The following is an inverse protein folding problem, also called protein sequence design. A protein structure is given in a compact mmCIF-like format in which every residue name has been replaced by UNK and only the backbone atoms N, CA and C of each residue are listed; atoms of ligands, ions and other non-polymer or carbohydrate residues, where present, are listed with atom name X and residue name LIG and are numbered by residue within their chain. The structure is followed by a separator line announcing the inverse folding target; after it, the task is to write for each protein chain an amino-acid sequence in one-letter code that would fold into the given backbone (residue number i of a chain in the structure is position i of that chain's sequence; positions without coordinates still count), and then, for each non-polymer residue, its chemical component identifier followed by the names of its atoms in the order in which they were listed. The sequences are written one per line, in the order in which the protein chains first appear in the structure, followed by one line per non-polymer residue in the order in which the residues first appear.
data_IF_511714050613
#
_entry.id   IF_511714050613
#
_cell.length_a   1.000
_cell.length_b   1.000
_cell.length_c   1.000
_cell.angle_alpha   90.00
_cell.angle_beta   90.00
_cell.angle_gamma   90.00
#
_symmetry.space_group_name_H-M   'P 1'
#
loop_
_entity.id
_entity.type
_entity.pdbx_description
1 polymer ?
#
# COMPACT_ATOMS: atom_id res chain seq x y z
N UNK A 1 13.08 63.58 -45.35
CA UNK A 1 13.70 62.06 -44.82
C UNK A 1 12.54 61.80 -43.84
N UNK A 2 11.88 60.68 -43.79
CA UNK A 2 11.13 59.51 -43.08
C UNK A 2 11.82 58.21 -42.91
N UNK A 3 12.29 57.87 -41.41
CA UNK A 3 12.48 56.70 -41.19
C UNK A 3 11.92 55.92 -40.89
N UNK A 4 10.88 54.94 -41.32
CA UNK A 4 10.18 53.84 -41.09
C UNK A 4 11.42 52.87 -40.37
N UNK A 5 10.85 53.00 -38.81
CA UNK A 5 11.29 51.69 -38.09
C UNK A 5 10.32 50.28 -38.09
N UNK A 6 10.95 49.03 -38.83
CA UNK A 6 10.41 47.65 -38.92
C UNK A 6 10.77 47.43 -37.40
N UNK A 7 9.76 47.22 -36.58
CA UNK A 7 9.63 46.09 -35.15
C UNK A 7 9.55 45.06 -35.74
N UNK A 8 10.75 43.97 -35.59
CA UNK A 8 10.60 42.72 -36.08
C UNK A 8 10.13 42.13 -34.59
N UNK A 9 8.85 41.38 -34.53
CA UNK A 9 8.59 40.74 -33.14
C UNK A 9 8.94 39.45 -33.84
N UNK A 10 9.97 39.04 -32.59
CA UNK A 10 10.38 37.55 -32.65
C UNK A 10 9.20 37.05 -32.10
N UNK A 11 8.13 36.07 -32.40
CA UNK A 11 7.41 34.96 -31.85
C UNK A 11 8.74 34.25 -31.13
N UNK A 12 9.58 34.26 -29.79
CA UNK A 12 9.79 32.83 -29.09
C UNK A 12 8.44 32.18 -29.10
N UNK A 13 8.82 30.50 -29.48
CA UNK A 13 8.28 29.64 -29.67
C UNK A 13 8.04 29.19 -28.04
N UNK A 14 6.51 29.12 -27.63
CA UNK A 14 6.24 28.83 -26.38
C UNK A 14 6.46 27.17 -26.17
N UNK A 15 7.82 26.76 -25.84
CA UNK A 15 8.05 25.57 -25.26
C UNK A 15 6.88 25.41 -24.20
N UNK A 16 5.85 24.40 -24.46
CA UNK A 16 4.36 23.90 -23.72
C UNK A 16 5.40 23.32 -22.42
N UNK A 17 5.17 23.45 -21.54
CA UNK A 17 5.47 22.65 -19.85
C UNK A 17 4.62 21.72 -20.04
N UNK A 18 5.54 20.49 -20.29
CA UNK A 18 4.77 18.68 -20.30
C UNK A 18 4.15 18.82 -19.20
N UNK A 19 2.96 18.18 -19.40
CA UNK A 19 1.98 17.68 -18.36
C UNK A 19 2.21 16.61 -17.16
N UNK A 20 2.46 17.18 -15.94
CA UNK A 20 2.58 16.05 -15.10
C UNK A 20 1.76 14.39 -15.69
N UNK A 21 0.92 14.30 -16.28
CA UNK A 21 0.13 13.01 -16.71
C UNK A 21 1.09 12.84 -18.01
N UNK A 22 1.25 13.64 -18.80
CA UNK A 22 1.78 13.32 -19.70
C UNK A 22 3.72 13.19 -19.77
N UNK A 23 4.28 13.61 -18.42
CA UNK A 23 5.48 13.18 -17.93
C UNK A 23 5.24 11.45 -17.41
N UNK A 24 4.16 11.22 -16.34
CA UNK A 24 3.77 9.83 -15.85
C UNK A 24 3.73 9.43 -17.19
N UNK A 25 2.78 9.25 -18.14
CA UNK A 25 3.12 8.56 -19.27
C UNK A 25 3.94 8.33 -20.11
N UNK A 26 5.35 9.35 -19.95
CA UNK A 26 6.61 9.11 -20.62
C UNK A 26 7.63 7.72 -19.81
N UNK A 27 7.56 7.99 -18.69
CA UNK A 27 8.04 7.15 -17.87
C UNK A 27 7.45 5.99 -17.58
N UNK A 28 6.43 5.61 -17.77
CA UNK A 28 5.26 4.30 -17.59
C UNK A 28 5.48 3.37 -18.94
N UNK A 29 6.25 4.17 -20.36
CA UNK A 29 6.48 3.58 -21.32
C UNK A 29 7.82 2.73 -21.29
N UNK A 30 8.80 3.20 -20.30
CA UNK A 30 10.04 2.83 -19.97
C UNK A 30 9.88 1.76 -19.66
N UNK A 31 8.93 1.06 -18.41
CA UNK A 31 8.68 0.20 -17.59
C UNK A 31 8.29 -0.94 -18.26
N UNK A 32 8.47 -1.37 -19.17
CA UNK A 32 7.88 -3.14 -20.23
C UNK A 32 7.04 -3.61 -19.93
N UNK A 33 5.90 -2.96 -19.24
CA UNK A 33 4.59 -3.34 -18.35
C UNK A 33 3.85 -2.40 -18.43
N UNK A 34 2.74 -3.10 -17.19
CA UNK A 34 1.51 -2.28 -17.25
C UNK A 34 1.92 -1.46 -15.99
N UNK A 35 1.19 -0.33 -16.18
CA UNK A 35 1.43 0.65 -14.80
C UNK A 35 0.31 1.59 -14.60
N UNK A 36 -0.13 1.40 -13.43
CA UNK A 36 -1.03 2.21 -12.88
C UNK A 36 -1.10 3.17 -11.73
N UNK A 37 -1.52 4.82 -12.13
CA UNK A 37 -1.12 5.37 -11.18
C UNK A 37 -2.17 6.26 -10.51
N UNK A 38 -2.37 6.84 -9.61
CA UNK A 38 -3.23 7.65 -8.80
C UNK A 38 -2.42 8.58 -7.82
N UNK A 39 -2.85 10.12 -8.02
CA UNK A 39 -2.64 10.94 -6.95
C UNK A 39 -3.76 12.04 -6.40
N UNK A 40 -3.18 12.73 -5.11
CA UNK A 40 -4.25 13.27 -4.46
C UNK A 40 -3.51 14.51 -4.11
N UNK A 41 -3.74 15.51 -4.57
CA UNK A 41 -3.06 16.95 -3.51
C UNK A 41 -4.52 17.59 -3.00
N UNK A 42 -4.75 17.95 -1.54
CA UNK A 42 -6.15 18.34 -0.79
C UNK A 42 -6.30 19.55 -1.52
N UNK A 43 -5.45 20.70 -1.72
CA UNK A 43 -5.80 22.01 -2.30
C UNK A 43 -5.67 22.42 -3.78
N UNK A 44 -5.70 20.96 -4.83
CA UNK A 44 -5.33 21.26 -6.04
C UNK A 44 -6.33 19.67 -6.81
N UNK A 45 -6.39 20.41 -7.90
CA UNK A 45 -6.81 19.13 -8.99
C UNK A 45 -5.98 18.87 -9.51
N UNK A 46 -4.84 18.25 -9.03
CA UNK A 46 -4.01 17.26 -9.86
C UNK A 46 -3.87 15.79 -10.88
N UNK A 47 -3.53 16.51 -11.70
CA UNK A 47 -4.14 15.17 -12.51
C UNK A 47 -2.94 14.77 -13.36
N UNK A 48 -2.87 13.45 -12.70
CA UNK A 48 -1.77 12.56 -12.61
C UNK A 48 -1.95 11.23 -12.75
N UNK A 49 -3.29 10.74 -13.04
CA UNK A 49 -3.88 9.28 -13.25
C UNK A 49 -3.42 8.74 -14.47
N UNK A 50 -3.00 7.27 -14.49
CA UNK A 50 -3.15 6.41 -15.51
C UNK A 50 -3.51 5.16 -15.42
N UNK A 51 -4.36 4.83 -15.94
CA UNK A 51 -5.21 3.80 -15.79
C UNK A 51 -5.39 3.27 -14.33
N UNK A 52 -6.21 4.07 -13.38
CA UNK A 52 -6.23 4.15 -12.36
C UNK A 52 -7.14 2.79 -11.27
N UNK A 53 -8.45 2.54 -12.32
CA UNK A 53 -9.64 1.67 -11.80
C UNK A 53 -8.95 0.39 -12.64
N UNK A 54 -7.56 0.07 -12.92
CA UNK A 54 -7.21 -1.29 -13.27
C UNK A 54 -7.15 -2.13 -12.11
N UNK A 55 -7.67 -3.21 -12.27
CA UNK A 55 -6.87 -4.59 -10.96
C UNK A 55 -5.55 -5.09 -11.17
N UNK A 56 -4.94 -4.35 -10.22
CA UNK A 56 -3.22 -5.12 -10.22
C UNK A 56 -3.31 -5.99 -8.90
N UNK A 57 -2.51 -6.86 -9.30
CA UNK A 57 -1.80 -7.32 -7.83
C UNK A 57 -1.34 -6.61 -6.87
N UNK A 58 -2.20 -6.55 -5.61
CA UNK A 58 -1.76 -5.53 -4.54
C UNK A 58 -0.58 -5.85 -3.73
N UNK A 59 -0.62 -7.31 -3.58
CA UNK A 59 0.90 -7.71 -2.85
C UNK A 59 1.05 -7.30 -1.80
N UNK A 60 1.84 -7.05 -0.90
CA UNK A 60 1.79 -6.72 0.69
C UNK A 60 1.13 -5.47 0.68
N UNK A 61 0.55 -4.42 0.34
CA UNK A 61 -0.28 -3.38 0.24
C UNK A 61 -1.65 -3.81 1.13
N UNK A 62 -2.06 -5.05 0.90
CA UNK A 62 -3.48 -5.19 1.76
C UNK A 62 -3.21 -5.30 3.30
N UNK A 63 -1.60 -5.25 3.83
CA UNK A 63 -1.30 -4.98 5.43
C UNK A 63 -1.84 -3.78 5.50
N UNK A 64 -1.91 -2.50 4.82
CA UNK A 64 -2.34 -1.81 5.46
C UNK A 64 -4.23 -1.67 5.88
N UNK A 65 -4.95 -1.67 4.90
CA UNK A 65 -5.72 -2.25 4.94
C UNK A 65 -6.17 -3.28 5.81
N UNK A 66 -5.69 -3.78 6.05
CA UNK A 66 -5.83 -5.41 7.39
C UNK A 66 -6.21 -4.50 8.44
N UNK A 67 -4.25 -3.50 8.81
CA UNK A 67 -4.45 -2.71 10.12
C UNK A 67 -5.72 -1.51 10.28
N UNK A 68 -6.13 -1.23 9.14
CA UNK A 68 -6.99 -0.46 9.36
C UNK A 68 -8.60 -1.00 10.12
N UNK A 69 -9.19 -2.09 9.36
CA UNK A 69 -10.11 -2.94 9.69
C UNK A 69 -9.60 -3.64 10.95
N UNK A 70 -8.65 -4.26 11.37
CA UNK A 70 -8.14 -4.67 12.68
C UNK A 70 -8.26 -3.42 13.79
N UNK A 71 -8.01 -2.31 13.57
CA UNK A 71 -8.52 -1.51 14.47
C UNK A 71 -9.16 -1.14 15.01
N UNK A 72 -10.40 -1.06 13.54
CA UNK A 72 -12.07 -0.89 13.71
C UNK A 72 -12.32 -1.52 15.22
N UNK A 73 -12.17 -3.13 14.70
CA UNK A 73 -12.31 -4.06 15.82
C UNK A 73 -12.11 -3.31 16.58
N UNK A 74 -10.84 -3.45 17.45
CA UNK A 74 -10.59 -2.83 18.60
C UNK A 74 -11.19 -1.86 19.26
N UNK A 75 -11.64 -1.09 18.35
CA UNK A 75 -12.61 0.20 18.68
C UNK A 75 -13.70 -0.23 19.23
N UNK A 76 -14.40 -1.15 18.28
CA UNK A 76 -15.52 -2.00 18.69
C UNK A 76 -15.82 -2.91 20.10
N UNK A 77 -14.16 -2.91 20.65
CA UNK A 77 -14.16 -4.08 21.98
C UNK A 77 -14.22 -5.52 21.59
N UNK A 78 -13.92 -5.57 20.16
CA UNK A 78 -14.34 -7.03 19.90
C UNK A 78 -12.61 -7.53 19.99
N UNK A 79 -11.68 -6.87 20.22
CA UNK A 79 -9.91 -7.14 20.63
C UNK A 79 -9.44 -6.21 21.65
N UNK A 80 -8.60 -6.01 22.19
CA UNK A 80 -7.57 -5.43 22.97
C UNK A 80 -6.22 -5.45 22.20
N UNK A 81 -5.41 -4.25 21.85
CA UNK A 81 -4.38 -4.49 21.05
C UNK A 81 -3.18 -5.35 21.94
N UNK A 82 -3.32 -5.55 23.10
CA UNK A 82 -2.30 -5.64 24.32
C UNK A 82 -2.86 -7.00 24.38
N UNK A 83 -3.62 -7.89 23.93
CA UNK A 83 -4.03 -9.59 23.85
C UNK A 83 -3.07 -10.13 23.66
N UNK A 84 -2.60 -11.28 23.95
CA UNK A 84 -2.25 -12.37 23.44
C UNK A 84 -2.84 -13.17 22.62
N UNK A 85 -1.87 -13.49 21.20
CA UNK A 85 -2.31 -13.93 20.11
C UNK A 85 -0.97 -15.33 19.62
N UNK A 86 -1.66 -16.15 19.92
CA UNK A 86 -0.89 -17.32 19.84
C UNK A 86 0.23 -17.80 18.57
N UNK A 87 1.03 -17.55 18.52
CA UNK A 87 1.58 -18.18 17.41
C UNK A 87 1.60 -19.68 17.02
N UNK A 88 1.34 -20.18 16.30
CA UNK A 88 0.71 -21.68 16.54
C UNK A 88 2.01 -22.47 15.38
N UNK A 89 2.45 -23.43 15.27
CA UNK A 89 2.77 -23.94 13.94
C UNK A 89 2.55 -24.22 12.95
N UNK A 90 1.00 -24.26 12.75
CA UNK A 90 0.42 -24.13 11.36
C UNK A 90 0.46 -22.84 10.72
N UNK A 91 0.87 -21.79 11.79
CA UNK A 91 0.75 -20.37 10.78
C UNK A 91 1.88 -20.24 10.34
N UNK A 92 3.26 -20.95 10.44
CA UNK A 92 4.38 -20.84 9.54
C UNK A 92 4.16 -21.22 8.10
N UNK A 93 4.55 -19.82 7.24
CA UNK A 93 4.72 -20.09 5.94
C UNK A 93 5.96 -20.81 5.05
N UNK A 94 5.83 -22.55 4.76
CA UNK A 94 6.97 -22.94 4.20
C UNK A 94 6.52 -23.49 2.73
N UNK A 95 7.55 -23.94 1.91
CA UNK A 95 9.30 -23.00 2.77
C UNK A 95 9.32 -21.71 2.45
N UNK A 96 10.57 -21.39 2.79
CA UNK A 96 10.79 -19.90 3.23
C UNK A 96 9.97 -18.86 2.70
N UNK A 97 9.31 -17.79 3.45
CA UNK A 97 8.75 -16.41 3.09
C UNK A 97 9.30 -15.75 4.20
N UNK A 98 9.34 -14.44 3.45
CA UNK A 98 9.68 -13.32 4.46
C UNK A 98 8.79 -12.88 5.47
N UNK A 99 9.78 -13.51 6.45
CA UNK A 99 8.80 -13.13 8.11
C UNK A 99 10.00 -13.03 9.21
N UNK A 100 10.15 -11.94 9.74
CA UNK A 100 11.15 -11.78 10.92
C UNK A 100 10.52 -12.58 12.28
N UNK A 101 9.20 -12.64 12.36
CA UNK A 101 8.13 -13.06 13.57
C UNK A 101 8.97 -14.60 12.96
N UNK A 102 8.45 -15.42 12.21
CA UNK A 102 9.09 -16.42 12.14
C UNK A 102 10.40 -17.13 12.43
N UNK A 103 11.62 -16.14 11.53
CA UNK A 103 12.89 -15.94 12.26
C UNK A 103 13.11 -16.07 13.35
N UNK A 104 12.31 -14.89 14.21
CA UNK A 104 12.66 -14.76 15.96
C UNK A 104 11.92 -16.09 16.27
N UNK A 105 11.13 -16.23 16.28
CA UNK A 105 10.53 -17.73 16.85
C UNK A 105 10.67 -18.91 15.54
N UNK A 106 11.54 -19.57 15.25
CA UNK A 106 11.26 -20.65 14.51
C UNK A 106 10.43 -21.97 14.55
N UNK A 107 10.61 -21.88 15.81
CA UNK A 107 9.13 -23.09 16.42
C UNK A 107 8.06 -22.64 16.88
N UNK A 108 7.49 -21.69 16.51
CA UNK A 108 6.19 -21.39 16.88
C UNK A 108 6.25 -21.56 18.31
N UNK A 109 5.48 -21.44 18.78
CA UNK A 109 4.58 -21.67 20.48
C UNK A 109 4.45 -20.91 21.37
N UNK A 110 4.70 -19.05 21.08
CA UNK A 110 5.03 -18.35 21.68
C UNK A 110 3.30 -17.61 21.53
N UNK A 111 3.18 -16.51 22.65
CA UNK A 111 2.25 -15.77 22.46
C UNK A 111 2.92 -14.56 22.34
N UNK A 112 2.48 -13.39 21.51
CA UNK A 112 2.40 -11.81 20.38
C UNK A 112 1.45 -11.40 20.80
N UNK A 113 1.85 -9.87 21.40
CA UNK A 113 0.86 -8.96 21.19
C UNK A 113 0.21 -8.50 19.83
N UNK A 114 -1.10 -8.70 20.26
CA UNK A 114 -1.85 -8.33 18.44
C UNK A 114 -1.06 -6.42 18.05
N UNK A 115 -1.07 -5.88 18.75
CA UNK A 115 -0.31 -4.41 18.21
C UNK A 115 1.20 -5.09 18.26
N UNK A 116 2.39 -5.83 18.17
CA UNK A 116 3.28 -6.29 18.06
C UNK A 116 3.07 -6.81 16.29
N UNK A 117 1.88 -8.13 16.34
CA UNK A 117 1.60 -8.02 15.16
C UNK A 117 1.60 -7.18 13.85
N UNK A 118 0.46 -6.42 14.26
CA UNK A 118 0.14 -5.12 13.38
C UNK A 118 1.26 -4.19 13.17
N UNK A 119 1.96 -4.47 14.00
CA UNK A 119 3.31 -3.66 13.85
C UNK A 119 4.18 -4.64 12.75
N UNK A 120 4.82 -5.69 13.09
CA UNK A 120 5.48 -6.51 11.82
C UNK A 120 4.72 -6.31 11.20
N UNK A 121 3.78 -6.35 10.62
CA UNK A 121 2.59 -6.67 9.17
C UNK A 121 2.76 -5.59 8.37
N UNK A 122 2.64 -4.12 9.33
CA UNK A 122 2.75 -3.16 8.43
C UNK A 122 4.25 -2.41 7.98
N UNK A 123 5.10 -2.30 9.12
CA UNK A 123 6.10 -1.45 9.04
C UNK A 123 7.35 -2.77 8.66
N UNK A 124 7.32 -3.85 9.03
CA UNK A 124 8.29 -4.88 8.49
C UNK A 124 7.58 -5.58 7.37
N UNK A 125 6.73 -5.65 7.15
CA UNK A 125 5.89 -6.42 5.96
C UNK A 125 5.91 -7.56 6.36
N UNK A 126 6.26 -8.29 7.42
CA UNK A 126 5.77 -9.43 7.67
C UNK A 126 4.55 -10.21 7.43
N UNK A 127 5.18 -11.24 6.89
CA UNK A 127 4.24 -12.14 5.99
C UNK A 127 3.40 -13.16 7.16
N UNK A 128 3.79 -13.82 8.17
CA UNK A 128 3.37 -14.54 8.90
C UNK A 128 2.36 -13.78 9.93
N UNK A 129 3.02 -12.54 10.74
CA UNK A 129 2.55 -11.63 11.09
C UNK A 129 1.45 -10.93 10.69
N UNK A 130 1.22 -11.00 9.47
CA UNK A 130 -0.29 -10.95 9.00
C UNK A 130 -0.93 -11.48 8.91
N UNK A 131 -1.04 -13.30 8.36
CA UNK A 131 -1.66 -14.41 8.26
C UNK A 131 -2.40 -14.49 9.46
N UNK A 132 -1.46 -14.17 10.69
CA UNK A 132 -2.05 -14.43 12.11
C UNK A 132 -2.87 -13.03 12.49
N UNK A 133 -2.83 -12.59 12.45
CA UNK A 133 -4.27 -11.17 12.17
C UNK A 133 -5.30 -11.46 11.37
N UNK A 134 -4.90 -11.80 10.07
CA UNK A 134 -6.25 -12.58 9.60
C UNK A 134 -7.05 -13.01 10.17
N UNK A 135 -6.21 -14.78 10.66
CA UNK A 135 -6.93 -15.66 11.34
C UNK A 135 -7.28 -15.07 12.22
N UNK A 136 -7.22 -14.05 13.48
CA UNK A 136 -7.76 -13.82 14.62
C UNK A 136 -8.48 -13.20 14.39
N UNK A 137 -8.72 -12.06 13.13
CA UNK A 137 -9.58 -11.19 13.22
C UNK A 137 -11.08 -11.93 12.18
N UNK A 138 -10.81 -13.52 12.02
CA UNK A 138 -11.77 -14.09 11.23
C UNK A 138 -11.50 -14.30 9.51
N UNK A 139 -10.36 -13.88 9.03
CA UNK A 139 -10.06 -13.88 7.53
C UNK A 139 -9.67 -12.78 6.80
N UNK A 140 -9.75 -13.08 5.29
CA UNK A 140 -9.55 -11.96 4.35
C UNK A 140 -10.65 -11.02 4.08
N UNK A 141 -12.18 -11.97 4.05
CA UNK A 141 -13.05 -11.64 3.87
C UNK A 141 -13.68 -10.27 4.95
N UNK A 142 -13.19 -10.58 6.42
CA UNK A 142 -13.53 -9.52 7.20
C UNK A 142 -12.95 -8.38 7.12
N UNK A 143 -11.77 -8.18 6.39
CA UNK A 143 -11.07 -7.03 5.75
C UNK A 143 -11.87 -6.52 4.48
N UNK A 144 -12.22 -7.27 3.71
CA UNK A 144 -13.06 -6.91 2.54
C UNK A 144 -14.12 -5.80 2.49
N UNK A 145 -15.08 -6.73 3.62
CA UNK A 145 -16.60 -6.52 3.34
C UNK A 145 -16.24 -4.83 4.50
N UNK A 146 -15.34 -4.96 5.66
CA UNK A 146 -14.97 -3.47 6.16
C UNK A 146 -14.65 -2.36 5.19
N UNK A 147 -13.26 -2.82 4.27
CA UNK A 147 -12.89 -1.66 3.46
C UNK A 147 -14.01 -0.86 2.50
N UNK A 148 -14.93 -2.19 1.92
CA UNK A 148 -15.78 -1.60 0.96
C UNK A 148 -17.13 -0.60 1.95
N UNK A 149 -17.33 -1.26 3.25
CA UNK A 149 -18.69 -0.80 3.95
C UNK A 149 -18.31 0.55 4.44
N UNK A 150 -16.58 0.87 4.39
CA UNK A 150 -16.46 2.65 4.45
C UNK A 150 -16.14 3.50 2.79
N UNK A 151 -16.93 2.89 2.46
CA UNK A 151 -17.07 3.42 0.89
C UNK A 151 -15.90 2.89 -0.37
N UNK A 152 -14.84 2.22 0.06
CA UNK A 152 -13.73 2.37 -0.79
C UNK A 152 -14.10 0.98 -1.82
N UNK A 153 -14.33 1.01 -2.83
CA UNK A 153 -15.41 -0.46 -3.93
C UNK A 153 -14.31 -1.25 -4.59
N UNK A 154 -13.31 -0.14 -4.76
CA UNK A 154 -12.12 -0.57 -6.20
C UNK A 154 -10.72 -1.79 -4.74
N UNK A 155 -11.17 -2.22 -3.88
CA UNK A 155 -10.34 -3.39 -3.18
C UNK A 155 -11.07 -4.65 -3.42
N UNK A 156 -10.29 -5.60 -3.15
CA UNK A 156 -10.77 -7.21 -3.08
C UNK A 156 -9.51 -8.03 -2.06
N UNK A 157 -10.19 -8.27 -1.66
CA UNK A 157 -9.16 -9.36 -0.65
C UNK A 157 -9.76 -10.85 -0.32
N UNK A 158 -8.97 -11.65 -0.92
CA UNK A 158 -9.42 -13.08 -0.68
C UNK A 158 -8.71 -14.16 -0.46
N UNK A 159 -7.33 -14.29 -0.51
CA UNK A 159 -6.48 -14.91 -0.03
C UNK A 159 -5.04 -14.36 0.69
N UNK A 160 -5.03 -14.86 1.41
CA UNK A 160 -4.14 -14.89 2.77
C UNK A 160 -2.66 -15.04 2.11
N UNK A 161 -1.21 -14.75 2.38
CA UNK A 161 0.19 -15.39 2.29
C UNK A 161 0.40 -16.42 2.39
N UNK A 162 -0.20 -17.41 2.99
CA UNK A 162 -0.64 -19.27 2.76
C UNK A 162 -0.69 -19.33 1.12
N UNK A 163 -1.65 -18.78 1.09
CA UNK A 163 -2.47 -19.12 -0.26
C UNK A 163 -1.61 -18.70 -1.28
N UNK A 164 -1.07 -17.57 -1.66
CA UNK A 164 -0.03 -16.99 -2.40
C UNK A 164 1.14 -17.68 -2.29
N UNK A 165 1.69 -18.36 -1.63
CA UNK A 165 2.46 -19.14 -1.41
C UNK A 165 2.56 -20.57 -2.09
N UNK A 166 1.44 -21.21 -1.86
CA UNK A 166 1.25 -22.54 -2.58
C UNK A 166 0.75 -22.18 -3.96
N UNK A 167 0.13 -21.05 -4.57
CA UNK A 167 -0.26 -21.15 -5.77
C UNK A 167 0.10 -19.64 -6.08
N UNK A 168 1.06 -19.50 -6.83
CA UNK A 168 1.32 -17.92 -6.99
C UNK A 168 0.44 -17.35 -8.12
N UNK A 169 -0.50 -18.17 -9.29
CA UNK A 169 -1.66 -17.01 -9.34
C UNK A 169 -3.30 -16.23 -8.56
N UNK A 170 -2.60 -16.91 -7.20
CA UNK A 170 -3.62 -16.17 -6.10
C UNK A 170 -3.37 -14.91 -6.14
N UNK A 171 -2.16 -14.54 -6.67
CA UNK A 171 -2.06 -13.08 -6.44
C UNK A 171 -2.70 -12.07 -7.00
N UNK A 172 -3.61 -12.75 -8.52
CA UNK A 172 -4.56 -12.20 -8.96
C UNK A 172 -5.89 -12.08 -8.72
N UNK A 173 -5.70 -13.16 -7.83
CA UNK A 173 -7.45 -12.64 -6.63
C UNK A 173 -7.15 -11.27 -5.72
N UNK A 174 -6.33 -10.85 -5.23
CA UNK A 174 -6.18 -9.89 -4.09
C UNK A 174 -5.60 -8.45 -4.91
N UNK A 175 -6.71 -7.85 -5.16
CA UNK A 175 -6.40 -6.43 -5.94
C UNK A 175 -6.92 -4.74 -5.33
N UNK A 176 -6.17 -3.85 -5.46
CA UNK A 176 -6.28 -2.40 -4.99
C UNK A 176 -6.21 -1.49 -6.41
N UNK A 177 -7.64 -0.85 -7.25
CA UNK A 177 -7.22 -0.41 -7.62
C UNK A 177 -6.44 0.89 -7.17
N UNK A 178 -5.44 1.77 -8.07
CA UNK A 178 -4.71 3.17 -7.47
C UNK A 178 -5.52 4.42 -6.92
N UNK A 179 -6.90 4.30 -7.90
CA UNK A 179 -7.80 5.23 -6.96
C UNK A 179 -8.13 5.11 -6.11
N UNK A 180 -8.85 3.49 -5.38
CA UNK A 180 -9.52 3.46 -4.60
C UNK A 180 -8.42 3.11 -3.27
N UNK A 181 -6.58 3.09 -3.80
CA UNK A 181 -5.84 3.28 -2.83
C UNK A 181 -6.04 4.68 -2.03
N UNK A 182 -5.65 5.51 -2.76
CA UNK A 182 -5.80 6.71 -2.67
C UNK A 182 -6.94 7.32 -1.93
N UNK A 183 -8.08 7.05 -2.52
CA UNK A 183 -9.35 7.32 -1.47
C UNK A 183 -8.93 6.63 -0.19
N UNK A 184 -8.75 5.68 0.24
CA UNK A 184 -8.46 4.87 1.64
C UNK A 184 -7.60 5.79 2.47
N UNK A 185 -6.44 6.40 1.82
CA UNK A 185 -5.15 7.35 2.51
C UNK A 185 -5.96 8.68 2.73
N UNK A 186 -6.50 9.43 1.65
CA UNK A 186 -7.39 10.39 2.01
C UNK A 186 -8.87 9.99 2.94
N UNK A 187 -9.22 9.07 3.38
CA UNK A 187 -10.10 8.64 4.22
C UNK A 187 -8.89 8.85 6.00
N UNK A 188 -8.42 7.89 5.92
CA UNK A 188 -7.60 8.05 6.76
C UNK A 188 -6.90 9.33 6.92
N UNK A 189 -6.58 10.14 6.35
CA UNK A 189 -5.49 11.44 5.94
C UNK A 189 -6.60 12.97 6.85
N UNK A 190 -7.85 12.60 6.26
CA UNK A 190 -9.00 13.93 6.12
C UNK A 190 -10.04 13.48 7.20
N UNK A 191 -10.21 12.82 7.63
CA UNK A 191 -11.71 12.44 8.00
C UNK A 191 -11.62 10.75 8.37
N UNK A 192 -10.29 10.08 9.67
CA UNK A 192 -10.31 8.91 9.79
C UNK A 192 -11.90 8.01 10.03
N UNK A 193 -12.00 6.70 9.53
CA UNK A 193 -12.82 5.96 10.27
C UNK A 193 -12.31 5.49 11.38
N UNK A 194 -11.10 5.84 11.98
CA UNK A 194 -10.29 5.44 13.18
C UNK A 194 -10.36 6.86 14.34
N UNK A 195 -10.07 6.35 15.41
CA UNK A 195 -10.08 7.15 16.72
C UNK A 195 -8.71 8.16 16.33
N UNK A 196 -8.38 8.94 16.75
CA UNK A 196 -7.19 10.09 16.93
C UNK A 196 -5.63 9.25 16.90
N UNK A 197 -5.67 8.44 18.10
CA UNK A 197 -5.22 7.80 18.48
C UNK A 197 -4.66 6.35 17.71
N UNK A 198 -5.62 5.53 17.14
CA UNK A 198 -5.11 4.38 16.03
C UNK A 198 -4.78 5.20 14.96
N UNK A 199 -5.42 6.51 14.75
CA UNK A 199 -4.82 6.71 13.16
C UNK A 199 -3.94 7.08 13.39
N UNK A 200 -3.27 7.94 14.42
CA UNK A 200 -1.63 7.88 14.70
C UNK A 200 -0.86 6.72 14.80
N UNK A 201 -1.46 5.95 15.39
CA UNK A 201 -0.81 4.85 15.47
C UNK A 201 -0.16 4.01 13.92
N UNK A 202 -1.02 4.33 13.31
CA UNK A 202 -0.88 3.24 11.89
C UNK A 202 -0.44 4.25 11.39
N UNK A 203 -0.52 5.76 11.20
CA UNK A 203 0.45 6.43 10.28
C UNK A 203 2.04 6.49 10.86
N UNK A 204 2.26 6.29 12.40
CA UNK A 204 3.46 5.93 12.58
C UNK A 204 3.83 4.35 12.32
N UNK A 205 3.73 3.40 12.48
CA UNK A 205 3.74 2.15 11.64
C UNK A 205 4.14 2.51 10.07
N UNK A 206 3.51 2.92 9.55
CA UNK A 206 3.56 3.42 7.86
C UNK A 206 4.94 4.19 8.19
N UNK A 207 5.19 4.98 8.84
CA UNK A 207 6.16 5.93 8.38
C UNK A 207 7.24 5.13 8.79
N UNK A 208 7.68 4.59 10.08
CA UNK A 208 8.31 3.52 10.45
C UNK A 208 9.13 2.46 9.58
N UNK A 209 8.58 1.97 8.50
CA UNK A 209 8.97 1.27 7.66
C UNK A 209 9.87 1.62 6.79
N UNK A 210 11.07 0.66 6.52
CA UNK A 210 12.33 0.29 6.13
C UNK A 210 11.82 -0.04 4.71
N UNK A 211 10.82 -0.52 4.16
CA UNK A 211 10.64 -1.18 3.30
C UNK A 211 11.16 0.04 1.83
N UNK A 212 11.11 -0.79 0.82
CA UNK A 212 11.43 0.21 -0.81
C UNK A 212 12.00 1.61 -0.24
N UNK A 213 13.73 1.73 0.04
CA UNK A 213 14.38 2.80 0.52
C UNK A 213 14.34 3.40 -0.57
N UNK A 214 14.27 2.85 -2.06
CA UNK A 214 14.78 3.68 -3.25
C UNK A 214 13.13 3.85 -4.61
N UNK A 215 12.30 3.48 -3.20
CA UNK A 215 10.42 3.83 -3.87
C UNK A 215 10.63 5.31 -4.16
N UNK A 216 9.51 5.61 -3.46
CA UNK A 216 9.04 7.57 -2.83
C UNK A 216 9.69 7.82 -2.32
N UNK A 217 10.18 7.19 -0.99
CA UNK A 217 11.17 8.03 0.08
C UNK A 217 12.94 8.52 -0.58
N UNK A 218 13.24 7.43 -1.65
CA UNK A 218 14.46 7.40 -2.81
C UNK A 218 14.67 8.71 -3.38
N UNK A 219 13.25 9.43 -4.07
CA UNK A 219 13.24 10.74 -4.93
C UNK A 219 12.93 11.82 -3.76
N UNK A 220 12.88 11.61 -2.75
CA UNK A 220 12.64 12.87 -1.98
C UNK A 220 14.01 13.24 -0.80
N UNK A 221 13.81 14.70 -0.64
CA UNK A 221 15.03 14.87 0.10
C UNK A 221 15.02 13.70 1.49
N UNK A 222 16.16 13.87 1.87
CA UNK A 222 16.86 13.49 3.20
C UNK A 222 15.83 13.68 4.35
N UNK A 223 15.30 12.65 5.14
CA UNK A 223 14.52 13.06 6.29
C UNK A 223 12.97 13.47 5.67
N UNK A 224 12.31 13.55 4.78
CA UNK A 224 10.93 13.82 4.51
C UNK A 224 10.36 13.03 4.85
N UNK A 225 9.33 13.26 5.92
CA UNK A 225 8.57 12.05 6.72
C UNK A 225 7.44 11.13 5.53
N UNK A 226 7.33 10.11 5.62
CA UNK A 226 6.72 8.78 4.21
C UNK A 226 6.15 8.10 5.10
N UNK A 227 4.49 8.06 5.04
CA UNK A 227 3.84 6.90 5.38
C UNK A 227 3.69 6.56 4.20
N UNK A 228 4.01 4.81 4.20
CA UNK A 228 3.89 4.20 2.77
C UNK A 228 3.70 2.83 3.30
N UNK A 229 3.15 2.32 2.60
CA UNK A 229 3.07 0.55 2.34
C UNK A 229 3.52 0.22 1.00
N UNK A 230 4.63 -0.86 0.75
CA UNK A 230 5.42 -1.54 -0.45
C UNK A 230 4.51 -2.83 -0.75
N UNK A 231 4.65 -3.20 -2.09
CA UNK A 231 4.45 -4.64 -2.23
C UNK A 231 5.36 -4.86 -3.16
N UNK A 232 5.94 -6.34 -3.23
CA UNK A 232 6.69 -6.90 -4.35
C UNK A 232 6.20 -8.36 -4.24
N UNK A 233 6.30 -9.21 -5.57
CA UNK A 233 6.13 -10.33 -5.59
C UNK A 233 7.99 -10.95 -5.84
N UNK A 234 7.98 -12.04 -5.95
CA UNK A 234 8.56 -13.10 -7.16
C UNK A 234 8.17 -12.54 -8.48
N UNK A 235 9.10 -13.05 -9.25
CA UNK A 235 9.13 -13.74 -10.74
C UNK A 235 8.85 -14.73 -10.73
N UNK A 236 7.25 -14.68 -11.79
CA UNK A 236 6.55 -15.82 -12.16
C UNK A 236 6.59 -15.63 -13.35
N UNK A 237 7.27 -16.83 -14.38
CA UNK A 237 7.31 -15.98 -15.97
C UNK A 237 7.17 -15.11 -16.48
N UNK A 238 8.16 -14.71 -15.73
CA UNK A 238 9.44 -13.42 -16.14
C UNK A 238 8.47 -12.04 -15.90
N UNK A 239 6.94 -12.15 -15.01
CA UNK A 239 6.40 -10.98 -14.47
C UNK A 239 6.52 -10.70 -12.93
N UNK A 240 6.90 -9.47 -12.86
CA UNK A 240 7.07 -9.30 -11.28
C UNK A 240 5.99 -7.94 -11.29
N UNK A 241 5.63 -8.09 -10.09
CA UNK A 241 4.79 -6.83 -9.18
C UNK A 241 4.91 -6.09 -8.01
N UNK A 242 5.42 -4.98 -8.31
CA UNK A 242 5.84 -3.86 -7.32
C UNK A 242 4.75 -2.90 -7.14
N UNK A 243 4.45 -2.46 -5.77
CA UNK A 243 3.29 -1.19 -5.76
C UNK A 243 3.99 -0.40 -4.52
N UNK A 244 3.19 0.55 -4.37
CA UNK A 244 3.28 1.33 -2.97
C UNK A 244 2.50 2.68 -2.85
#
# INVERSE_FOLDING_TARGET
MRFVLAFLLFASPAFGQTTLQQQIRAIAAGAHGKVSVACSLPSSRLKCDLDPHAHRPMQSVFKFPLAVATLHLVEQGKFTLDQPVRFLPGDRILPETYSPLQDKYPDAEVDVPLRELLQMAVSLSDNVAADIVLRTIGGPEVVDKYIKSIGVKGFHLEDDEQALRRDVRAQYHNWFEAAAAIELLRRISDNSPLSLDHTRLLLQWMEDSPSGPHRIKGALPAGTPVMHKTGSSGTDHGLTYATN
#
